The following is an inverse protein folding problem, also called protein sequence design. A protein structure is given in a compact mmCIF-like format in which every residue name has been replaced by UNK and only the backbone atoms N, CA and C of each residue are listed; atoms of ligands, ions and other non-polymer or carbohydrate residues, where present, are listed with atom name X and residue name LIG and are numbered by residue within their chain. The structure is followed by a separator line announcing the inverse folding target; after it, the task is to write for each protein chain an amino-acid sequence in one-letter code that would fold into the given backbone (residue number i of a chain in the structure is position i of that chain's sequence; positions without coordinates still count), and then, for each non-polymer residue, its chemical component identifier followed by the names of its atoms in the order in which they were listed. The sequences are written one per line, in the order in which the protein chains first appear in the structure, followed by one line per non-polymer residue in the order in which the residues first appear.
data_IF_727224296462
#
_entry.id   IF_727224296462
#
_cell.length_a   1.000
_cell.length_b   1.000
_cell.length_c   1.000
_cell.angle_alpha   90.00
_cell.angle_beta   90.00
_cell.angle_gamma   90.00
#
_symmetry.space_group_name_H-M   'P 1'
#
loop_
_entity.id
_entity.type
_entity.pdbx_description
1 polymer ?
#
# COMPACT_ATOMS: atom_id res chain seq x y z
N UNK A 1 -35.88 -25.78 22.13
CA UNK A 1 -35.01 -24.73 22.23
C UNK A 1 -35.67 -23.57 22.52
N UNK A 2 -35.60 -22.64 23.53
CA UNK A 2 -36.29 -21.25 23.46
C UNK A 2 -35.46 -20.48 22.97
N UNK A 3 -35.99 -19.62 21.55
CA UNK A 3 -36.30 -18.56 21.34
C UNK A 3 -36.40 -17.25 22.41
N UNK A 4 -35.01 -16.58 23.18
CA UNK A 4 -35.71 -15.54 23.97
C UNK A 4 -35.42 -14.25 22.85
N UNK A 5 -36.83 -14.12 22.40
CA UNK A 5 -37.23 -12.61 21.77
C UNK A 5 -36.74 -11.89 22.67
N UNK A 6 -35.46 -10.69 22.95
CA UNK A 6 -35.44 -9.76 23.44
C UNK A 6 -36.55 -8.52 23.09
N UNK A 7 -37.48 -8.08 23.90
CA UNK A 7 -38.34 -7.57 23.75
C UNK A 7 -37.78 -5.76 23.59
N UNK A 8 -37.51 -5.48 22.32
CA UNK A 8 -37.13 -4.40 22.06
C UNK A 8 -38.01 -3.19 23.08
N UNK A 9 -37.25 -2.45 24.46
CA UNK A 9 -37.33 -1.43 25.00
C UNK A 9 -36.29 -0.37 23.58
N UNK A 10 -37.01 0.38 22.81
CA UNK A 10 -36.32 1.34 22.18
C UNK A 10 -35.70 2.32 23.28
N UNK A 11 -34.60 2.07 24.09
CA UNK A 11 -33.94 2.96 24.96
C UNK A 11 -33.33 3.92 23.96
N UNK A 12 -33.68 5.31 24.10
CA UNK A 12 -33.16 6.44 23.57
C UNK A 12 -31.31 5.90 24.35
N UNK A 13 -30.49 4.98 24.06
CA UNK A 13 -28.94 5.18 24.28
C UNK A 13 -28.26 5.06 23.01
N UNK A 14 -26.90 6.21 23.08
CA UNK A 14 -25.89 6.28 22.24
C UNK A 14 -25.47 4.70 22.38
N UNK A 15 -24.84 3.78 21.20
CA UNK A 15 -23.57 3.10 21.27
C UNK A 15 -22.66 3.78 19.92
N UNK A 16 -21.49 3.49 20.75
CA UNK A 16 -20.27 3.98 20.29
C UNK A 16 -19.06 2.93 20.50
N UNK A 17 -18.80 1.99 18.89
CA UNK A 17 -17.73 1.48 18.56
C UNK A 17 -16.36 1.85 18.35
N UNK A 18 -15.63 1.40 19.15
CA UNK A 18 -14.48 1.98 18.78
C UNK A 18 -13.46 0.85 18.53
N UNK A 19 -12.31 1.14 17.34
CA UNK A 19 -11.66 0.42 16.81
C UNK A 19 -10.60 0.59 16.13
N UNK A 20 -8.98 0.48 16.19
CA UNK A 20 -7.69 0.67 15.82
C UNK A 20 -7.49 -0.30 14.42
N UNK A 21 -7.43 0.25 13.32
CA UNK A 21 -7.50 -0.76 12.06
C UNK A 21 -5.83 -0.16 11.28
N UNK A 22 -4.85 -0.74 11.78
CA UNK A 22 -3.43 -0.75 10.97
C UNK A 22 -3.27 -1.31 9.75
N UNK A 23 -3.29 -0.64 8.41
CA UNK A 23 -3.00 -1.59 7.11
C UNK A 23 -1.76 -0.64 6.80
N UNK A 24 -1.00 -1.58 5.88
CA UNK A 24 0.28 -0.95 5.34
C UNK A 24 0.32 -1.80 3.96
N UNK A 25 1.02 -1.09 3.26
CA UNK A 25 0.48 -1.31 1.60
C UNK A 25 1.68 -0.49 1.01
N UNK A 26 2.76 -1.31 0.45
CA UNK A 26 3.83 -0.51 -0.25
C UNK A 26 3.44 0.49 -1.52
N UNK A 27 2.33 0.21 -2.01
CA UNK A 27 1.75 0.81 -2.49
C UNK A 27 1.74 2.33 -2.25
N UNK A 28 1.35 2.70 -0.92
CA UNK A 28 0.66 3.87 -0.32
C UNK A 28 2.38 5.22 -0.30
N UNK A 29 3.50 4.06 -0.28
CA UNK A 29 4.85 5.18 -0.42
C UNK A 29 5.14 5.35 -2.06
N UNK A 30 4.61 6.05 -2.63
CA UNK A 30 4.65 7.20 -3.66
C UNK A 30 5.63 6.39 -4.73
N UNK A 31 5.07 5.53 -5.23
CA UNK A 31 5.51 4.95 -6.31
C UNK A 31 5.62 5.62 -8.19
N UNK A 32 6.38 6.52 -7.81
CA UNK A 32 6.31 7.15 -9.40
C UNK A 32 7.57 6.89 -10.31
N UNK A 33 7.57 6.07 -10.43
CA UNK A 33 8.90 5.41 -11.73
C UNK A 33 8.25 6.33 -13.06
N UNK A 34 9.45 6.92 -13.59
CA UNK A 34 9.12 8.23 -14.56
C UNK A 34 9.06 7.21 -15.99
N UNK A 35 8.20 7.66 -17.37
CA UNK A 35 8.22 6.85 -17.96
C UNK A 35 9.69 6.07 -18.78
N UNK A 36 10.60 6.99 -18.92
CA UNK A 36 11.81 7.01 -19.55
C UNK A 36 12.38 5.88 -18.40
N UNK A 37 12.32 5.64 -17.13
CA UNK A 37 12.76 4.60 -16.13
C UNK A 37 12.40 3.27 -16.36
N UNK A 38 10.67 3.49 -17.02
CA UNK A 38 10.21 2.29 -17.44
C UNK A 38 10.64 1.57 -18.52
N UNK A 39 10.93 2.47 -19.75
CA UNK A 39 11.29 2.32 -20.86
C UNK A 39 12.83 2.06 -20.88
N UNK A 40 13.18 2.33 -19.69
CA UNK A 40 14.89 1.24 -19.82
C UNK A 40 15.22 0.47 -19.00
N UNK A 41 13.87 0.38 -17.86
CA UNK A 41 14.05 -1.28 -17.75
C UNK A 41 13.55 -2.24 -18.73
N UNK A 42 12.33 -2.06 -18.97
CA UNK A 42 11.84 -2.98 -20.11
C UNK A 42 12.66 -3.79 -21.41
N UNK A 43 13.30 -2.44 -22.18
CA UNK A 43 14.44 -2.76 -22.95
C UNK A 43 15.32 -3.10 -22.13
N UNK A 44 16.31 -3.00 -21.10
CA UNK A 44 17.27 -3.78 -20.39
C UNK A 44 16.78 -5.18 -20.40
N UNK A 45 15.78 -5.78 -19.77
CA UNK A 45 14.64 -7.13 -19.93
C UNK A 45 14.87 -8.06 -20.72
N UNK A 46 14.36 -7.20 -22.02
CA UNK A 46 14.21 -7.42 -23.10
C UNK A 46 15.62 -8.27 -24.15
N UNK A 47 16.61 -7.16 -23.53
CA UNK A 47 18.24 -8.04 -23.96
C UNK A 47 19.02 -8.93 -23.12
N UNK A 48 18.43 -8.92 -21.98
CA UNK A 48 18.86 -10.28 -20.84
C UNK A 48 18.27 -11.35 -21.53
N UNK A 49 16.77 -11.45 -21.98
CA UNK A 49 16.35 -12.66 -22.28
C UNK A 49 16.57 -13.06 -23.76
N UNK A 50 16.94 -12.12 -24.18
CA UNK A 50 18.03 -12.41 -25.79
C UNK A 50 19.69 -13.31 -25.10
N UNK A 51 20.10 -12.87 -23.86
CA UNK A 51 21.32 -13.64 -23.14
C UNK A 51 22.40 -12.63 -23.63
N UNK A 52 21.98 -11.16 -23.80
CA UNK A 52 22.77 -10.35 -23.81
C UNK A 52 23.66 -9.89 -22.30
N UNK A 53 25.34 -9.72 -22.61
CA UNK A 53 25.60 -9.26 -21.30
C UNK A 53 25.36 -8.15 -21.01
N UNK A 54 25.57 -7.22 -19.53
CA UNK A 54 25.58 -6.11 -19.42
C UNK A 54 26.68 -4.80 -19.50
N UNK A 55 27.36 -5.22 -19.96
CA UNK A 55 28.38 -4.39 -21.04
C UNK A 55 27.35 -4.09 -22.49
N UNK A 56 27.68 -5.19 -23.30
CA UNK A 56 27.03 -5.29 -24.21
C UNK A 56 25.67 -4.81 -24.40
N UNK A 57 25.12 -4.52 -23.42
CA UNK A 57 23.63 -3.74 -23.07
C UNK A 57 23.98 -2.30 -23.19
N UNK A 58 25.06 -1.85 -22.30
CA UNK A 58 25.11 -0.88 -22.25
C UNK A 58 26.41 0.17 -23.47
N UNK A 59 26.35 -0.66 -24.07
CA UNK A 59 27.32 -0.46 -25.41
C UNK A 59 25.97 -0.15 -26.43
N UNK A 60 25.09 -1.05 -26.42
CA UNK A 60 24.06 -0.94 -27.57
C UNK A 60 23.41 0.34 -26.56
N UNK A 61 22.81 0.76 -25.96
CA UNK A 61 22.41 1.94 -25.34
C UNK A 61 23.01 3.24 -26.12
N UNK A 62 24.26 2.95 -25.37
CA UNK A 62 25.23 4.15 -25.83
C UNK A 62 24.66 4.68 -26.97
N UNK A 63 25.06 3.29 -28.03
CA UNK A 63 24.99 3.45 -29.47
C UNK A 63 23.84 4.19 -30.28
N UNK A 64 22.91 4.10 -29.08
CA UNK A 64 21.37 4.51 -29.75
C UNK A 64 21.01 5.90 -28.97
N UNK A 65 22.63 6.59 -28.93
CA UNK A 65 22.03 7.93 -27.90
C UNK A 65 21.69 7.96 -26.43
N UNK A 66 21.39 6.62 -25.67
CA UNK A 66 20.41 6.98 -24.69
C UNK A 66 21.20 7.08 -23.69
N UNK A 67 20.76 7.85 -22.80
CA UNK A 67 21.36 8.42 -21.11
C UNK A 67 20.54 7.95 -20.34
N UNK A 68 21.79 7.91 -19.07
CA UNK A 68 20.89 7.10 -17.64
C UNK A 68 20.26 8.22 -17.06
N UNK A 69 19.13 8.17 -16.20
CA UNK A 69 18.34 9.05 -16.20
C UNK A 69 18.73 10.86 -15.68
N UNK A 70 20.46 10.59 -15.12
CA UNK A 70 21.26 11.56 -14.66
C UNK A 70 21.96 12.25 -15.82
N UNK A 71 21.65 11.91 -17.06
CA UNK A 71 22.54 12.23 -18.58
C UNK A 71 23.94 11.49 -18.67
N UNK A 72 24.30 10.73 -17.84
CA UNK A 72 25.63 9.98 -18.23
C UNK A 72 25.75 8.80 -18.94
N UNK A 73 26.41 8.46 -20.00
CA UNK A 73 26.60 7.59 -20.14
C UNK A 73 26.22 6.12 -19.93
N UNK A 74 25.96 4.93 -20.44
CA UNK A 74 25.63 3.87 -19.69
C UNK A 74 27.22 3.32 -19.48
N UNK A 75 26.92 2.34 -18.50
CA UNK A 75 28.21 1.17 -18.07
C UNK A 75 27.62 0.16 -17.43
N UNK A 76 27.84 -1.12 -17.76
CA UNK A 76 27.26 -2.54 -17.43
C UNK A 76 26.82 -2.33 -16.03
N UNK A 77 27.30 -1.56 -15.21
CA UNK A 77 27.11 -1.46 -13.23
C UNK A 77 25.94 -0.86 -13.46
N UNK A 78 25.46 0.36 -14.13
CA UNK A 78 24.13 0.90 -14.22
C UNK A 78 22.55 0.18 -14.56
N UNK A 79 23.03 -0.90 -15.75
CA UNK A 79 22.18 -1.96 -16.42
C UNK A 79 21.99 -2.74 -15.57
N UNK A 80 22.78 -3.45 -14.64
CA UNK A 80 22.54 -4.06 -13.50
C UNK A 80 21.87 -3.50 -12.74
N UNK A 81 22.33 -2.29 -12.15
CA UNK A 81 21.89 -1.37 -10.77
C UNK A 81 19.83 -1.23 -11.02
N UNK A 82 19.57 -0.60 -12.49
CA UNK A 82 18.64 -0.85 -12.97
C UNK A 82 17.76 -1.69 -12.77
N UNK A 83 18.40 -3.54 -13.33
CA UNK A 83 17.62 -4.34 -12.96
C UNK A 83 17.58 -5.42 -11.35
N UNK A 84 18.07 -4.81 -10.85
CA UNK A 84 18.24 -5.30 -9.46
C UNK A 84 17.28 -4.43 -8.61
N UNK A 85 16.84 -3.12 -9.05
CA UNK A 85 16.40 -2.31 -8.06
C UNK A 85 15.25 -2.39 -8.48
N UNK A 86 14.81 -2.64 -9.77
CA UNK A 86 13.19 -3.06 -10.33
C UNK A 86 12.83 -4.24 -9.77
N UNK A 87 13.71 -5.36 -9.74
CA UNK A 87 13.22 -6.95 -9.24
C UNK A 87 12.91 -6.12 -7.70
N UNK A 88 13.76 -5.82 -7.14
CA UNK A 88 13.94 -5.84 -5.30
C UNK A 88 12.77 -4.88 -4.95
N UNK A 89 12.05 -3.75 -5.90
CA UNK A 89 10.81 -3.30 -5.22
C UNK A 89 9.70 -4.08 -5.98
N UNK A 90 9.53 -5.13 -7.16
CA UNK A 90 8.22 -5.62 -7.44
C UNK A 90 8.57 -6.71 -6.32
N UNK A 91 9.18 -7.18 -5.65
CA UNK A 91 9.12 -8.04 -4.60
C UNK A 91 8.28 -7.35 -3.35
N UNK A 92 8.50 -6.07 -3.04
CA UNK A 92 8.17 -5.01 -2.15
C UNK A 92 6.70 -5.11 -2.28
N UNK A 93 5.98 -4.78 -3.65
CA UNK A 93 4.88 -4.47 -3.81
C UNK A 93 4.05 -5.39 -4.09
N UNK A 94 4.97 -7.17 -4.37
CA UNK A 94 3.85 -8.11 -4.24
C UNK A 94 3.71 -8.99 -2.94
N UNK A 95 4.56 -8.13 -1.77
CA UNK A 95 4.51 -8.21 -0.33
C UNK A 95 2.87 -7.88 0.59
N UNK A 96 2.39 -9.42 0.66
CA UNK A 96 1.11 -8.55 1.64
C UNK A 96 1.37 -8.52 3.02
N UNK A 97 1.06 -7.40 4.05
CA UNK A 97 1.17 -7.48 5.29
C UNK A 97 -0.34 -7.44 5.92
N UNK A 98 -0.31 -8.40 6.17
CA UNK A 98 -1.84 -8.28 7.51
C UNK A 98 -2.38 -7.25 7.71
N UNK A 99 -3.19 -7.14 7.79
CA UNK A 99 -4.20 -6.55 8.68
C UNK A 99 -4.34 -6.79 9.53
N UNK A 100 -4.29 -5.52 10.35
CA UNK A 100 -3.92 -5.65 12.28
C UNK A 100 -5.43 -4.63 12.94
N UNK A 101 -5.96 -5.63 13.64
CA UNK A 101 -7.19 -4.65 14.25
C UNK A 101 -6.81 -4.89 15.57
N UNK A 102 -7.20 -3.75 16.32
CA UNK A 102 -6.87 -3.68 17.48
C UNK A 102 -7.72 -2.66 18.71
N UNK A 103 -7.34 -2.29 19.75
CA UNK A 103 -8.14 -1.16 20.87
C UNK A 103 -9.82 -1.40 20.55
N UNK A 104 -10.21 -2.25 20.72
CA UNK A 104 -11.83 -2.66 20.91
C UNK A 104 -12.30 -2.45 22.10
N UNK A 105 -13.64 -1.53 21.63
CA UNK A 105 -14.12 -0.81 23.06
C UNK A 105 -15.53 -0.08 22.58
N UNK A 106 -16.54 -0.36 23.23
CA UNK A 106 -17.66 -0.20 22.81
C UNK A 106 -18.34 0.26 24.41
N UNK A 107 -19.07 1.83 24.08
CA UNK A 107 -19.18 2.77 25.04
C UNK A 107 -20.75 2.90 24.84
N UNK A 108 -21.62 2.55 26.04
CA UNK A 108 -23.12 2.95 25.93
C UNK A 108 -23.36 4.12 27.12
N UNK A 109 -24.29 4.59 26.37
CA UNK A 109 -24.45 6.29 27.03
C UNK A 109 -26.29 6.14 26.71
N UNK A 110 -26.68 6.65 28.14
CA UNK A 110 -28.20 5.81 28.28
C UNK A 110 -28.86 7.35 28.57
N UNK A 111 -29.37 7.51 27.60
CA UNK A 111 -29.59 9.45 27.42
C UNK A 111 -30.86 9.28 28.42
N UNK A 112 -31.35 8.61 28.74
CA UNK A 112 -32.54 8.36 30.33
C UNK A 112 -31.93 9.07 31.56
N UNK A 113 -30.47 8.91 31.35
CA UNK A 113 -29.92 10.10 32.94
C UNK A 113 -29.78 10.97 32.18
N UNK A 114 -29.36 11.75 31.46
CA UNK A 114 -29.33 13.00 30.79
C UNK A 114 -30.69 13.44 31.05
N UNK A 115 -31.75 12.72 30.56
CA UNK A 115 -33.26 13.18 30.28
C UNK A 115 -33.78 13.68 32.22
N UNK A 116 -33.40 12.65 33.13
CA UNK A 116 -33.94 12.75 34.07
C UNK A 116 -33.83 14.45 35.13
N UNK A 117 -31.95 14.48 34.61
CA UNK A 117 -31.90 15.71 35.66
C UNK A 117 -32.57 17.43 34.64
N UNK A 118 -33.10 17.46 33.61
CA UNK A 118 -33.93 18.16 32.85
C UNK A 118 -35.14 18.29 33.25
N UNK A 119 -35.88 17.82 34.54
CA UNK A 119 -37.56 17.48 34.66
C UNK A 119 -38.20 16.80 33.98
N UNK A 120 -38.23 16.27 32.91
CA UNK A 120 -39.01 15.71 32.02
C UNK A 120 -39.31 14.07 32.32
N UNK A 121 -40.21 14.12 33.35
CA UNK A 121 -40.80 13.20 33.67
C UNK A 121 -41.71 12.46 32.38
N UNK A 122 -41.79 11.14 31.91
CA UNK A 122 -42.58 10.53 31.28
C UNK A 122 -43.84 10.59 31.89
#
# INVERSE_FOLDING_TARGET
MAFVRCRGALKNTDLTFNFTITYRSPALTGNHYSSYQLFLYQTISEYREQGMTFNAIAEGLNKKGYLTVRGKRFRGVHVHSILKKRLAKEELLKREYPEVWSDFSMDVVDKTILMSDFGFSN
#
